data_IF_841214639143
#
_entry.id   IF_841214639143
#
_cell.length_a   1.000
_cell.length_b   1.000
_cell.length_c   1.000
_cell.angle_alpha   90.00
_cell.angle_beta   90.00
_cell.angle_gamma   90.00
#
_symmetry.space_group_name_H-M   'P 1'
#
loop_
_entity.id
_entity.type
_entity.pdbx_description
1 polymer ?
#
# COMPACT_ATOMS: atom_id res chain seq x y z
N UNK A 1 -10.63 12.36 -7.14
CA UNK A 1 -10.71 11.87 -5.74
C UNK A 1 -9.51 11.60 -5.12
N UNK A 2 -9.65 11.59 -3.78
CA UNK A 2 -8.74 11.95 -2.51
C UNK A 2 -8.49 11.33 -1.51
N UNK A 3 -7.74 10.15 -2.00
CA UNK A 3 -7.62 8.96 -1.08
C UNK A 3 -6.91 9.49 0.35
N UNK A 4 -5.80 10.79 0.36
CA UNK A 4 -6.11 11.49 1.49
C UNK A 4 -7.24 11.17 2.66
N UNK A 5 -8.72 11.71 2.46
CA UNK A 5 -9.71 11.93 2.93
C UNK A 5 -9.84 10.99 3.90
N UNK A 6 -9.62 9.61 3.89
CA UNK A 6 -9.21 8.72 4.69
C UNK A 6 -8.45 8.08 5.21
N UNK A 7 -7.13 9.01 5.27
CA UNK A 7 -6.13 8.74 6.22
C UNK A 7 -6.01 9.44 7.62
N UNK A 8 -5.56 8.83 8.46
CA UNK A 8 -5.75 9.01 10.05
C UNK A 8 -4.95 10.23 10.30
N UNK A 9 -5.89 11.64 10.41
CA UNK A 9 -5.45 12.81 10.86
C UNK A 9 -4.59 12.78 11.98
N UNK A 10 -4.29 11.87 13.07
CA UNK A 10 -3.20 11.90 14.15
C UNK A 10 -2.16 11.01 13.28
N UNK A 11 -1.87 10.57 11.81
CA UNK A 11 -0.82 10.66 11.84
C UNK A 11 0.53 11.69 11.21
N UNK A 12 1.52 11.74 11.69
CA UNK A 12 2.70 13.09 10.91
C UNK A 12 2.39 12.88 9.69
N UNK A 13 3.18 14.37 9.02
CA UNK A 13 3.17 13.73 7.49
C UNK A 13 4.22 13.26 6.68
N UNK A 14 4.92 12.41 7.74
CA UNK A 14 5.84 11.90 7.25
C UNK A 14 5.20 9.90 7.19
N UNK A 15 4.37 10.20 8.31
CA UNK A 15 4.03 8.70 8.16
C UNK A 15 2.78 8.79 7.28
N UNK A 16 2.22 10.18 6.57
CA UNK A 16 1.26 9.92 5.66
C UNK A 16 1.45 9.92 4.15
N UNK A 17 3.45 10.23 4.31
CA UNK A 17 3.74 10.06 2.66
C UNK A 17 3.94 8.86 2.73
N UNK A 18 4.34 8.28 3.52
CA UNK A 18 5.00 7.05 3.99
C UNK A 18 3.56 5.85 3.18
N UNK A 19 2.37 6.30 3.63
CA UNK A 19 1.34 5.10 3.30
C UNK A 19 0.95 5.56 1.76
N UNK A 20 1.26 6.43 1.58
CA UNK A 20 0.76 7.60 -0.07
C UNK A 20 1.88 6.45 -0.86
N UNK A 21 3.08 6.23 -0.39
CA UNK A 21 4.37 5.76 -1.09
C UNK A 21 4.01 4.79 -1.64
N UNK A 22 3.26 3.90 -0.37
CA UNK A 22 3.24 1.94 -0.66
C UNK A 22 1.96 2.20 -1.73
N UNK A 23 0.83 3.14 -1.71
CA UNK A 23 -0.03 3.44 -2.65
C UNK A 23 0.01 3.63 -3.67
N UNK A 24 1.21 4.16 -4.20
CA UNK A 24 2.37 4.19 -5.63
C UNK A 24 2.29 2.93 -5.99
N UNK A 25 3.36 2.47 -4.74
CA UNK A 25 3.82 1.13 -5.02
C UNK A 25 2.95 0.46 -5.94
N UNK A 26 1.80 -0.06 -5.37
CA UNK A 26 0.74 -0.94 -5.21
C UNK A 26 0.01 -0.53 -6.93
N UNK A 27 -0.17 1.24 -7.19
CA UNK A 27 -0.19 1.04 -8.43
C UNK A 27 0.40 0.91 -10.00
N UNK A 28 1.77 1.52 -9.64
CA UNK A 28 2.90 0.82 -10.20
C UNK A 28 2.98 -0.79 -10.23
N UNK A 29 2.78 -1.23 -9.47
CA UNK A 29 2.71 -3.23 -9.63
C UNK A 29 1.81 -3.61 -10.74
N UNK A 30 0.26 -2.66 -10.45
CA UNK A 30 -0.97 -3.11 -11.66
C UNK A 30 -0.21 -2.15 -12.91
N UNK A 31 0.10 -1.60 -13.24
CA UNK A 31 0.35 -0.49 -14.66
C UNK A 31 1.87 -0.88 -14.93
N UNK A 32 2.92 -0.68 -14.37
CA UNK A 32 4.18 -1.08 -14.96
C UNK A 32 4.40 -2.16 -14.27
N UNK A 33 4.92 -2.41 -13.69
CA UNK A 33 5.42 -3.81 -12.54
C UNK A 33 6.12 -3.11 -11.44
N UNK A 34 6.46 -3.46 -10.57
CA UNK A 34 7.30 -3.28 -9.08
C UNK A 34 8.72 -4.46 -8.73
N UNK A 35 10.09 -4.12 -8.49
CA UNK A 35 9.95 -5.10 -7.69
C UNK A 35 9.72 -5.22 -6.54
N UNK A 36 9.55 -7.09 -6.24
CA UNK A 36 9.15 -7.22 -4.63
C UNK A 36 10.11 -6.52 -3.50
N UNK A 37 11.28 -6.75 -3.79
CA UNK A 37 11.97 -6.11 -2.44
C UNK A 37 11.48 -4.50 -2.53
N UNK A 38 11.21 -3.55 -3.42
CA UNK A 38 10.67 -2.44 -3.19
C UNK A 38 9.51 -1.93 -2.89
N UNK A 39 8.69 -2.99 -3.29
CA UNK A 39 7.25 -3.07 -2.36
C UNK A 39 7.12 -3.68 -1.12
N UNK A 40 8.07 -4.42 -0.77
CA UNK A 40 8.41 -4.95 0.72
C UNK A 40 8.63 -4.00 1.46
N UNK A 41 9.43 -3.49 0.97
CA UNK A 41 10.44 -2.01 1.81
C UNK A 41 9.10 -1.22 2.16
N UNK A 42 8.06 -0.75 1.45
CA UNK A 42 6.86 -0.06 1.41
C UNK A 42 6.04 -0.48 2.21
N UNK A 43 5.80 -1.87 2.16
CA UNK A 43 4.54 -2.28 3.05
C UNK A 43 5.66 -2.24 4.27
N UNK A 44 6.84 -2.86 4.63
CA UNK A 44 7.42 -2.73 6.15
C UNK A 44 6.95 -1.43 6.77
N UNK A 45 7.21 -0.54 6.16
CA UNK A 45 6.66 1.16 6.84
C UNK A 45 5.30 1.69 7.20
N UNK A 46 4.35 0.72 6.25
CA UNK A 46 3.24 0.91 6.24
C UNK A 46 2.56 -0.17 7.18
N UNK A 47 3.31 -1.26 7.72
CA UNK A 47 3.20 -2.30 8.44
C UNK A 47 3.43 -1.81 9.64
N UNK A 48 4.62 -1.00 10.49
CA UNK A 48 5.15 -0.44 11.38
C UNK A 48 4.26 0.98 11.55
N UNK A 49 3.88 1.89 11.00
CA UNK A 49 2.91 3.23 11.08
C UNK A 49 1.07 2.54 11.05
N UNK A 50 0.83 1.30 10.55
CA UNK A 50 -0.36 0.86 10.63
C UNK A 50 -0.37 -0.60 11.45
N UNK A 51 0.23 -0.30 12.57
CA UNK A 51 0.19 -1.79 13.03
C UNK A 51 -1.07 -2.78 14.01
N UNK A 52 -2.05 -2.07 13.63
CA UNK A 52 -3.20 -2.52 14.16
C UNK A 52 -3.69 -3.44 12.90
N UNK A 53 -4.23 -4.61 12.81
CA UNK A 53 -4.86 -5.39 11.74
C UNK A 53 -5.90 -5.02 10.98
N UNK A 54 -6.51 -4.54 12.16
CA UNK A 54 -8.24 -3.78 11.93
C UNK A 54 -7.63 -2.76 10.86
N UNK A 55 -6.89 -1.82 11.29
CA UNK A 55 -6.41 -0.84 10.69
C UNK A 55 -5.68 -0.58 8.92
N UNK A 56 -4.75 -1.77 8.83
CA UNK A 56 -4.68 -2.22 7.61
C UNK A 56 -5.72 -2.49 6.57
N UNK A 57 -6.83 -3.33 7.13
CA UNK A 57 -8.12 -3.93 6.69
C UNK A 57 -8.34 -2.69 6.28
N UNK A 58 -8.88 -1.62 7.12
CA UNK A 58 -9.96 0.18 6.64
C UNK A 58 -8.84 0.03 5.45
N UNK A 59 -7.29 0.60 5.65
CA UNK A 59 -6.65 1.24 4.79
C UNK A 59 -6.85 0.91 3.49
N UNK A 60 -6.48 -0.95 3.41
CA UNK A 60 -6.62 -1.78 2.29
C UNK A 60 -7.85 -1.53 1.20
N UNK A 61 -9.22 -1.91 2.33
CA UNK A 61 -10.15 -1.58 1.98
C UNK A 61 -10.48 0.00 1.18
N UNK A 62 -10.44 0.64 1.62
CA UNK A 62 -10.46 2.07 1.00
C UNK A 62 -9.40 2.44 -0.03
N UNK A 63 -8.64 1.70 -0.01
CA UNK A 63 -7.20 1.98 -1.72
C UNK A 63 -8.23 1.33 -2.57
N UNK A 64 -8.61 -0.12 -2.49
CA UNK A 64 -9.57 -1.10 -3.20
C UNK A 64 -10.52 -0.14 -3.83
N UNK A 65 -11.52 0.26 -2.94
CA UNK A 65 -12.74 0.99 -3.18
C UNK A 65 -12.39 2.73 -4.71
N UNK A 66 -11.57 3.01 -3.94
CA UNK A 66 -10.86 3.94 -4.35
C UNK A 66 -10.06 3.75 -5.97
N UNK A 67 -9.04 2.90 -6.49
CA UNK A 67 -8.53 2.85 -7.38
C UNK A 67 -8.83 1.38 -7.67
N UNK A 68 -9.45 0.62 -7.21
CA UNK A 68 -9.76 -0.96 -8.08
C UNK A 68 -8.31 -1.78 -7.33
N UNK A 69 -7.10 -1.47 -6.90
CA UNK A 69 -6.17 -2.51 -6.59
C UNK A 69 -6.25 -2.71 -5.08
N UNK A 70 -5.41 -3.97 -5.43
CA UNK A 70 -5.87 -4.62 -4.08
C UNK A 70 -4.05 -5.00 -3.27
N UNK A 71 -4.13 -3.87 -2.24
CA UNK A 71 -2.17 -4.21 -1.77
C UNK A 71 -2.27 -5.70 -1.17
N UNK A 72 -3.17 -6.27 -0.69
CA UNK A 72 -3.09 -7.39 -0.59
C UNK A 72 -2.65 -8.48 -1.69
N UNK A 73 -3.03 -8.45 -3.00
CA UNK A 73 -2.52 -9.48 -4.21
C UNK A 73 -1.59 -9.11 -4.17
N UNK A 74 -0.93 -7.69 -4.14
CA UNK A 74 0.31 -7.17 -4.84
C UNK A 74 1.70 -7.89 -3.75
N UNK A 75 1.09 -8.11 -2.61
CA UNK A 75 1.83 -8.33 -1.60
C UNK A 75 1.85 -9.60 -1.56
N UNK A 76 0.97 -10.60 -2.11
CA UNK A 76 1.00 -12.11 -2.37
C UNK A 76 2.18 -12.31 -3.38
N UNK A 77 1.86 -11.73 -4.52
CA UNK A 77 2.42 -11.82 -5.59
C UNK A 77 4.00 -11.38 -5.35
N UNK A 78 4.35 -10.45 -4.76
CA UNK A 78 5.74 -9.97 -3.95
C UNK A 78 6.58 -11.44 -3.33
N UNK A 79 5.49 -11.87 -2.55
CA UNK A 79 6.33 -13.33 -2.02
C UNK A 79 6.71 -14.35 -3.06
N UNK A 80 5.74 -14.63 -3.84
CA UNK A 80 6.03 -15.48 -4.36
C UNK A 80 7.09 -15.47 -6.04
N UNK A 81 6.96 -13.94 -6.28
CA UNK A 81 8.12 -13.47 -7.90
C UNK A 81 8.77 -11.96 -7.43
N UNK A 82 9.33 -12.34 -8.55
CA UNK A 82 10.64 -10.89 -7.60
C UNK A 82 10.37 -9.79 -8.28
N UNK A 83 9.86 -9.96 -9.64
CA UNK A 83 9.09 -9.05 -10.38
C UNK A 83 7.60 -9.09 -9.68
N UNK A 84 6.89 -8.10 -9.62
CA UNK A 84 5.28 -7.90 -9.20
C UNK A 84 4.64 -7.13 -10.30
N UNK A 85 3.56 -7.94 -11.39
CA UNK A 85 3.38 -7.24 -12.34
C UNK A 85 1.75 -7.78 -12.06
N UNK A 86 0.67 -6.98 -12.24
CA UNK A 86 -0.79 -7.40 -12.50
C UNK A 86 -1.48 -6.90 -13.31
#
# INVERSE_FOLDING_TARGET
MCIRDRLDPDWSTEEIIDVVKLYNAVEKAYEEGISSKEFMEHYRTFTSIADSKSLQKQLDKAFEEASGYSIYKVFKRAQEEEWVKL
#
